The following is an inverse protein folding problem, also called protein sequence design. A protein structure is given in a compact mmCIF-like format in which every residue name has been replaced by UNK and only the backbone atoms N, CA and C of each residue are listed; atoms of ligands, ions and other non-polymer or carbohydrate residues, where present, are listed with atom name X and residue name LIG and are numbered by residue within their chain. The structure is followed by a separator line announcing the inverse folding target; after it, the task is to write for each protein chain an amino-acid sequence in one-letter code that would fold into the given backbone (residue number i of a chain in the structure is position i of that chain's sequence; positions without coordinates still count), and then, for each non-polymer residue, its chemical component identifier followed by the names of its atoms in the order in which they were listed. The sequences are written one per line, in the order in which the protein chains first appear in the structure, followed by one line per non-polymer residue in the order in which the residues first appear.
data_IF_172265359874
#
_entry.id   IF_172265359874
#
_cell.length_a   1.000
_cell.length_b   1.000
_cell.length_c   1.000
_cell.angle_alpha   90.00
_cell.angle_beta   90.00
_cell.angle_gamma   90.00
#
_symmetry.space_group_name_H-M   'P 1'
#
loop_
_entity.id
_entity.type
_entity.pdbx_description
1 polymer ?
#
# COMPACT_ATOMS: atom_id res chain seq x y z
N UNK A 1 21.10 23.72 30.29
CA UNK A 1 21.07 22.88 31.04
C UNK A 1 22.04 22.02 31.43
N UNK A 2 22.22 21.85 32.84
CA UNK A 2 23.02 20.98 33.72
C UNK A 2 23.02 19.65 33.04
N UNK A 3 24.92 18.80 33.48
CA UNK A 3 24.81 17.71 33.47
C UNK A 3 23.65 17.31 34.38
N UNK A 4 23.11 15.98 34.46
CA UNK A 4 22.08 15.50 34.78
C UNK A 4 22.14 13.46 35.13
N UNK A 5 21.78 13.30 35.71
CA UNK A 5 21.41 11.91 35.23
C UNK A 5 19.99 11.10 34.75
N UNK A 6 20.41 10.06 33.95
CA UNK A 6 19.00 9.90 33.55
C UNK A 6 18.32 8.67 34.14
N UNK A 7 16.89 8.62 33.92
CA UNK A 7 16.32 7.16 34.43
C UNK A 7 15.41 7.29 33.66
N UNK A 8 15.22 5.15 32.82
CA UNK A 8 14.24 4.60 32.15
C UNK A 8 12.92 4.72 33.02
N UNK A 9 11.90 5.16 32.01
CA UNK A 9 10.81 5.00 33.11
C UNK A 9 10.18 3.21 32.32
N UNK A 10 10.59 2.68 31.31
CA UNK A 10 9.62 1.62 30.47
C UNK A 10 10.03 0.35 31.17
N UNK A 11 8.74 0.03 31.27
CA UNK A 11 8.40 -1.34 32.58
C UNK A 11 9.73 -2.46 32.37
N UNK A 12 9.96 -2.65 31.37
CA UNK A 12 10.91 -3.78 30.65
C UNK A 12 12.61 -3.04 31.55
N UNK A 13 13.06 -1.99 31.60
CA UNK A 13 14.13 -0.88 31.59
C UNK A 13 13.98 -0.67 33.04
N UNK A 14 13.08 -0.72 33.52
CA UNK A 14 13.16 -0.46 35.69
C UNK A 14 14.03 -0.92 36.49
N UNK A 15 14.29 -2.25 35.53
CA UNK A 15 15.61 -2.63 36.76
C UNK A 15 16.88 -3.18 35.79
N UNK A 16 16.85 -2.73 34.57
CA UNK A 16 17.97 -2.66 34.05
C UNK A 16 19.65 -2.40 34.39
N UNK A 17 20.34 -3.05 33.98
CA UNK A 17 21.64 -3.30 34.68
C UNK A 17 22.48 -3.83 33.51
N UNK A 18 23.50 -2.35 33.24
CA UNK A 18 24.12 -2.88 31.99
C UNK A 18 24.27 -1.76 31.13
N UNK A 19 25.26 -1.83 29.41
CA UNK A 19 25.42 -0.86 28.75
C UNK A 19 23.82 -0.56 27.95
N UNK A 20 23.60 0.50 28.11
CA UNK A 20 22.67 1.29 26.96
C UNK A 20 23.08 2.71 25.98
N UNK A 21 23.06 2.35 24.98
CA UNK A 21 23.58 4.10 24.33
C UNK A 21 25.04 4.62 24.33
N UNK A 22 25.54 3.10 25.08
CA UNK A 22 26.98 3.87 25.29
C UNK A 22 27.36 4.01 27.17
N UNK A 23 26.25 4.01 27.52
CA UNK A 23 26.05 4.67 28.70
C UNK A 23 25.90 3.37 29.92
N UNK A 24 26.45 3.36 30.91
CA UNK A 24 26.32 2.38 31.65
C UNK A 24 24.86 2.42 33.14
N UNK A 25 23.92 2.09 33.11
CA UNK A 25 22.64 2.19 33.93
C UNK A 25 22.78 1.06 35.04
N UNK A 26 22.59 1.22 36.13
CA UNK A 26 22.25 0.72 37.07
C UNK A 26 20.85 0.71 37.54
N UNK A 27 20.13 -0.32 38.18
CA UNK A 27 18.67 -0.16 38.09
C UNK A 27 17.48 1.15 37.41
N UNK A 28 18.27 0.91 35.91
CA UNK A 28 17.60 1.82 35.07
C UNK A 28 18.08 3.31 35.12
N UNK A 29 18.62 3.61 36.00
CA UNK A 29 19.45 4.82 36.27
C UNK A 29 20.62 4.90 35.50
N UNK A 30 21.25 5.81 35.24
CA UNK A 30 22.56 6.20 34.40
C UNK A 30 23.53 6.23 35.45
N UNK A 31 24.79 5.91 35.75
CA UNK A 31 25.72 5.22 37.08
C UNK A 31 26.26 6.91 36.68
N UNK A 32 26.83 7.41 35.39
CA UNK A 32 27.40 8.94 35.54
C UNK A 32 26.49 9.80 35.10
N UNK A 33 26.68 11.39 35.37
CA UNK A 33 25.97 12.17 35.18
C UNK A 33 26.38 13.06 33.21
N UNK A 34 25.34 12.54 32.66
CA UNK A 34 25.08 12.79 31.74
C UNK A 34 25.26 14.43 31.04
N UNK A 35 26.17 14.69 30.00
CA UNK A 35 26.19 16.12 28.69
C UNK A 35 24.49 16.12 28.35
N UNK A 36 24.61 17.36 28.40
CA UNK A 36 23.10 17.57 27.99
C UNK A 36 22.62 17.45 26.17
N UNK A 37 23.72 17.21 26.03
CA UNK A 37 22.97 16.27 24.30
C UNK A 37 22.85 14.86 24.42
N UNK A 38 23.62 14.02 25.26
CA UNK A 38 23.26 12.57 25.64
C UNK A 38 22.19 12.54 26.66
N UNK A 39 21.59 13.22 27.50
CA UNK A 39 20.46 13.52 27.99
C UNK A 39 19.36 13.39 26.65
N UNK A 40 19.36 14.49 25.80
CA UNK A 40 18.40 14.73 25.04
C UNK A 40 17.87 13.76 23.97
N UNK A 41 19.39 13.36 23.24
CA UNK A 41 19.34 12.03 22.94
C UNK A 41 18.75 10.67 23.97
N UNK A 42 18.65 10.54 25.11
CA UNK A 42 18.09 9.12 25.27
C UNK A 42 16.79 9.45 25.62
N UNK A 43 16.28 10.67 26.05
CA UNK A 43 14.98 11.05 26.35
C UNK A 43 14.63 11.41 24.85
N UNK A 44 14.80 11.36 23.63
CA UNK A 44 14.27 11.66 23.02
C UNK A 44 13.84 10.18 21.92
N UNK A 45 14.79 9.28 22.43
CA UNK A 45 14.70 7.69 21.81
C UNK A 45 13.88 6.51 22.73
N UNK A 46 14.24 7.50 23.67
CA UNK A 46 13.46 5.98 24.67
C UNK A 46 12.46 6.92 25.94
N UNK A 47 11.63 6.69 26.70
CA UNK A 47 10.81 6.63 27.02
C UNK A 47 11.88 6.79 28.72
N UNK A 48 12.07 7.84 28.64
CA UNK A 48 13.38 8.29 29.52
C UNK A 48 13.23 9.69 30.92
N UNK A 49 13.88 10.00 31.60
CA UNK A 49 13.74 11.73 31.91
C UNK A 49 15.08 11.48 33.01
N UNK A 50 15.39 13.19 33.53
CA UNK A 50 16.42 12.97 34.34
C UNK A 50 15.84 12.56 35.60
N UNK A 51 16.57 12.25 36.85
CA UNK A 51 16.30 11.94 38.01
C UNK A 51 15.51 12.64 38.68
N UNK A 52 14.96 13.79 38.43
CA UNK A 52 14.42 15.18 38.81
C UNK A 52 13.17 15.11 38.05
N UNK A 53 12.74 13.98 37.23
CA UNK A 53 11.71 13.71 36.65
C UNK A 53 11.25 14.76 35.60
N UNK A 54 12.24 15.35 35.18
CA UNK A 54 11.96 16.13 33.84
C UNK A 54 12.29 15.16 32.19
N UNK A 55 11.74 15.04 31.63
CA UNK A 55 11.99 15.07 30.21
C UNK A 55 12.32 16.29 29.40
N UNK A 56 13.77 16.02 28.82
CA UNK A 56 14.17 16.89 27.95
C UNK A 56 14.94 16.72 26.97
N UNK A 57 13.92 15.86 26.03
CA UNK A 57 14.11 15.72 24.28
C UNK A 57 13.66 17.10 24.11
N UNK A 58 13.75 16.96 22.58
CA UNK A 58 13.32 18.56 22.02
C UNK A 58 12.08 18.15 21.84
N UNK A 59 11.02 17.08 21.52
CA UNK A 59 9.65 17.33 21.65
C UNK A 59 8.67 17.75 23.00
N UNK A 60 9.83 16.99 24.35
CA UNK A 60 9.31 17.56 25.40
C UNK A 60 9.69 19.50 25.09
N UNK A 61 10.63 19.66 24.93
CA UNK A 61 10.91 21.30 25.46
C UNK A 61 9.82 22.06 23.88
N UNK A 62 9.53 21.42 22.95
CA UNK A 62 8.55 22.40 21.71
C UNK A 62 7.37 22.31 22.63
N UNK A 63 6.91 21.42 23.55
CA UNK A 63 6.01 21.02 23.89
C UNK A 63 5.36 22.17 24.81
N UNK A 64 6.43 22.33 25.97
CA UNK A 64 6.90 23.02 26.88
C UNK A 64 6.88 25.09 26.25
N UNK A 65 7.43 25.10 25.43
CA UNK A 65 6.97 26.46 24.43
C UNK A 65 5.94 26.79 23.87
N UNK A 66 5.03 25.77 23.59
CA UNK A 66 3.99 25.90 23.31
C UNK A 66 2.35 25.94 24.39
N UNK A 67 2.81 25.55 25.20
CA UNK A 67 2.14 25.27 26.26
C UNK A 67 1.29 24.02 25.81
N UNK A 68 1.94 23.36 24.64
CA UNK A 68 0.83 22.24 24.35
C UNK A 68 1.25 20.71 25.43
N UNK A 69 -0.48 20.82 25.92
CA UNK A 69 -0.79 19.36 27.12
C UNK A 69 -1.69 18.06 26.01
N UNK A 70 -1.28 16.85 27.13
CA UNK A 70 -2.07 16.24 26.09
C UNK A 70 -3.73 16.25 25.80
N UNK A 71 -4.22 17.02 26.61
CA UNK A 71 -6.04 17.73 26.34
C UNK A 71 -5.78 18.25 25.29
N UNK A 72 -5.07 18.47 24.63
CA UNK A 72 -5.06 19.91 23.49
C UNK A 72 -5.55 18.61 22.33
N UNK A 73 -5.03 17.51 22.22
CA UNK A 73 -4.92 16.86 21.13
C UNK A 73 -6.23 16.51 21.14
N UNK A 74 -7.13 16.76 20.08
CA UNK A 74 -8.47 15.64 19.55
C UNK A 74 -7.93 15.07 18.55
N UNK A 75 -7.69 13.59 18.47
CA UNK A 75 -7.24 12.77 17.60
C UNK A 75 -8.41 13.05 17.01
N UNK A 76 -8.68 13.26 15.49
CA UNK A 76 -9.74 13.57 14.64
C UNK A 76 -9.62 12.44 13.53
N UNK A 77 -10.88 11.66 13.72
CA UNK A 77 -11.07 10.07 12.75
C UNK A 77 -10.95 10.20 11.69
N UNK A 78 -10.19 9.49 11.10
CA UNK A 78 -9.80 9.40 9.53
C UNK A 78 -10.84 9.07 8.96
N UNK A 79 -11.45 9.82 7.58
CA UNK A 79 -12.16 9.48 6.79
C UNK A 79 -12.64 8.32 6.53
N UNK A 80 -13.55 7.32 6.55
CA UNK A 80 -13.56 5.88 6.26
C UNK A 80 -13.25 5.58 5.11
N UNK A 81 -12.32 4.35 5.12
CA UNK A 81 -11.72 4.00 3.77
C UNK A 81 -12.87 3.34 2.85
N UNK A 82 -13.09 4.66 1.92
CA UNK A 82 -14.33 3.97 0.73
C UNK A 82 -13.67 3.03 -0.36
N UNK A 83 -14.06 1.84 -0.07
CA UNK A 83 -13.54 1.20 -1.29
C UNK A 83 -13.25 1.33 -2.65
N UNK A 84 -11.97 2.23 -3.28
CA UNK A 84 -12.19 2.37 -4.52
C UNK A 84 -12.92 1.16 -5.26
N UNK A 85 -14.14 1.26 -5.92
CA UNK A 85 -14.31 0.40 -6.92
C UNK A 85 -13.74 0.57 -8.62
N UNK A 86 -12.71 -0.63 -8.76
CA UNK A 86 -12.31 -0.98 -9.39
C UNK A 86 -12.63 -0.74 -11.00
N UNK A 87 -12.73 -0.05 -11.54
CA UNK A 87 -13.54 0.41 -12.58
C UNK A 87 -13.35 -1.17 -13.23
N UNK A 88 -14.78 -1.52 -13.71
CA UNK A 88 -14.88 -2.83 -14.67
C UNK A 88 -14.98 -1.70 -16.01
N UNK A 89 -14.16 -1.74 -16.66
CA UNK A 89 -13.63 -1.62 -17.90
C UNK A 89 -15.10 -2.20 -18.93
N UNK A 90 -16.29 -1.31 -18.98
CA UNK A 90 -17.62 -1.61 -19.77
C UNK A 90 -16.61 -1.62 -20.97
N UNK A 91 -16.56 -2.99 -21.78
CA UNK A 91 -16.11 -3.41 -22.81
C UNK A 91 -17.13 -3.40 -23.82
N UNK A 92 -18.00 -1.97 -24.61
CA UNK A 92 -18.84 -2.58 -25.04
C UNK A 92 -18.35 -3.31 -25.92
N UNK A 93 -19.45 -4.29 -25.75
CA UNK A 93 -19.50 -5.28 -26.23
C UNK A 93 -20.49 -5.20 -27.78
N UNK A 94 -19.39 -4.40 -28.90
CA UNK A 94 -20.08 -4.18 -30.07
C UNK A 94 -20.55 -5.42 -30.58
N UNK A 95 -21.77 -5.03 -31.55
CA UNK A 95 -23.26 -6.21 -32.02
C UNK A 95 -22.00 -6.33 -32.60
N UNK A 96 -21.72 -8.01 -32.87
CA UNK A 96 -21.24 -8.84 -33.59
C UNK A 96 -22.26 -8.91 -34.50
N UNK A 97 -21.86 -8.72 -36.01
CA UNK A 97 -22.51 -8.92 -37.32
C UNK A 97 -22.71 -10.37 -37.42
N UNK A 98 -23.87 -10.73 -37.81
CA UNK A 98 -24.21 -11.81 -37.86
C UNK A 98 -24.30 -11.96 -39.45
N UNK A 99 -23.40 -13.24 -39.88
CA UNK A 99 -23.11 -13.25 -41.42
C UNK A 99 -24.20 -14.63 -41.83
N UNK A 100 -24.58 -14.46 -43.03
CA UNK A 100 -25.37 -15.90 -43.49
C UNK A 100 -24.25 -16.75 -43.96
N UNK A 101 -24.70 -17.94 -44.43
CA UNK A 101 -23.88 -18.65 -45.00
C UNK A 101 -23.45 -18.49 -46.29
N UNK A 102 -24.46 -17.99 -47.36
CA UNK A 102 -24.26 -17.16 -48.54
C UNK A 102 -23.61 -16.06 -48.90
N UNK A 103 -23.52 -15.35 -47.62
CA UNK A 103 -22.70 -14.23 -47.27
C UNK A 103 -21.22 -14.20 -47.28
N UNK A 104 -20.73 -15.31 -46.28
CA UNK A 104 -19.48 -15.97 -46.00
C UNK A 104 -19.09 -16.62 -47.18
N UNK A 105 -20.03 -17.22 -47.63
CA UNK A 105 -19.65 -18.42 -49.38
C UNK A 105 -19.20 -16.93 -50.49
N UNK A 106 -20.13 -16.27 -50.44
CA UNK A 106 -19.29 -15.12 -51.34
C UNK A 106 -18.08 -14.29 -50.96
N UNK A 107 -18.11 -13.77 -49.75
CA UNK A 107 -16.31 -13.36 -49.00
C UNK A 107 -15.43 -14.42 -49.36
N UNK A 108 -15.37 -16.16 -49.31
CA UNK A 108 -14.60 -16.61 -49.31
C UNK A 108 -14.41 -17.05 -51.08
N UNK A 109 -15.64 -16.34 -52.11
CA UNK A 109 -15.50 -16.50 -53.73
C UNK A 109 -14.40 -15.38 -53.45
N UNK A 110 -14.61 -14.17 -53.16
CA UNK A 110 -13.68 -12.56 -53.11
C UNK A 110 -12.51 -12.31 -52.42
N UNK A 111 -12.26 -12.69 -51.71
CA UNK A 111 -11.35 -12.32 -50.35
C UNK A 111 -10.56 -14.06 -49.99
N UNK A 112 -11.36 -14.73 -50.16
CA UNK A 112 -10.76 -16.52 -50.04
C UNK A 112 -10.84 -16.81 -48.59
N UNK A 113 -9.44 -17.39 -47.90
CA UNK A 113 -10.03 -17.77 -46.90
C UNK A 113 -9.40 -16.80 -45.78
N UNK A 114 -8.56 -15.56 -46.40
CA UNK A 114 -8.01 -14.51 -46.00
C UNK A 114 -9.64 -13.41 -45.22
N UNK A 115 -10.50 -13.12 -45.64
CA UNK A 115 -11.59 -12.35 -45.59
C UNK A 115 -12.08 -13.07 -44.50
N UNK A 116 -12.61 -14.50 -44.34
CA UNK A 116 -13.11 -15.21 -43.39
C UNK A 116 -12.45 -15.20 -42.16
N UNK A 117 -11.07 -14.95 -41.91
CA UNK A 117 -10.34 -15.48 -40.77
C UNK A 117 -10.45 -14.02 -40.20
N UNK A 118 -10.40 -13.36 -41.09
CA UNK A 118 -10.61 -11.67 -40.03
C UNK A 118 -11.59 -11.48 -39.79
N UNK A 119 -13.03 -12.05 -40.04
CA UNK A 119 -13.96 -12.21 -39.02
C UNK A 119 -14.57 -13.38 -38.33
N UNK A 120 -13.79 -14.36 -38.57
CA UNK A 120 -13.68 -15.62 -37.42
C UNK A 120 -12.39 -14.95 -36.52
N UNK A 121 -11.66 -13.94 -36.12
CA UNK A 121 -10.78 -13.92 -35.76
C UNK A 121 -11.28 -12.91 -34.34
N UNK A 122 -12.32 -12.10 -34.87
CA UNK A 122 -13.21 -11.38 -34.11
C UNK A 122 -14.04 -11.54 -32.65
N UNK A 123 -14.42 -13.53 -33.59
CA UNK A 123 -15.12 -14.20 -32.75
C UNK A 123 -14.59 -15.22 -32.13
N UNK A 124 -13.37 -15.48 -32.42
CA UNK A 124 -12.31 -16.46 -31.57
C UNK A 124 -12.63 -17.87 -32.47
N UNK A 125 -13.00 -17.66 -33.27
CA UNK A 125 -13.25 -19.20 -34.51
C UNK A 125 -11.68 -18.88 -35.44
N UNK A 126 -11.12 -20.07 -35.66
CA UNK A 126 -9.58 -20.85 -36.22
C UNK A 126 -9.72 -22.00 -36.99
N UNK A 127 -9.74 -21.82 -38.28
CA UNK A 127 -9.96 -23.26 -38.80
C UNK A 127 -8.72 -23.45 -40.62
N UNK A 128 -8.39 -24.34 -40.63
CA UNK A 128 -7.63 -24.32 -41.64
C UNK A 128 -7.93 -24.39 -43.56
N UNK A 129 -9.62 -24.84 -43.51
CA UNK A 129 -10.13 -24.81 -44.33
C UNK A 129 -11.49 -23.44 -44.98
N UNK A 130 -11.67 -23.48 -46.24
CA UNK A 130 -12.69 -22.77 -45.81
C UNK A 130 -14.18 -22.92 -45.39
N UNK A 131 -14.80 -24.35 -45.73
CA UNK A 131 -15.87 -24.83 -45.48
C UNK A 131 -16.09 -24.93 -43.64
N UNK A 132 -14.45 -25.41 -43.13
CA UNK A 132 -14.71 -25.43 -41.93
C UNK A 132 -14.83 -24.05 -41.03
N UNK A 133 -13.93 -23.12 -41.99
CA UNK A 133 -14.04 -21.73 -41.14
C UNK A 133 -15.43 -21.05 -40.93
N UNK A 134 -16.58 -21.33 -42.42
CA UNK A 134 -17.51 -20.68 -42.87
C UNK A 134 -18.98 -21.69 -41.35
N UNK A 135 -18.54 -23.10 -41.14
CA UNK A 135 -19.13 -24.04 -40.36
C UNK A 135 -19.13 -23.51 -39.09
N UNK A 136 -17.87 -23.02 -38.46
CA UNK A 136 -17.15 -22.61 -37.06
C UNK A 136 -17.68 -21.14 -36.89
N UNK A 137 -17.79 -19.91 -37.61
CA UNK A 137 -18.29 -18.88 -37.52
C UNK A 137 -19.47 -19.22 -37.29
N UNK A 138 -20.62 -19.48 -38.07
CA UNK A 138 -22.21 -19.98 -38.41
C UNK A 138 -22.30 -20.56 -36.78
N UNK A 139 -21.36 -21.06 -36.43
CA UNK A 139 -21.88 -21.65 -35.01
C UNK A 139 -21.39 -21.14 -33.70
N UNK A 140 -20.20 -20.36 -33.62
CA UNK A 140 -19.96 -19.90 -33.11
C UNK A 140 -21.14 -18.09 -32.99
N UNK A 141 -21.94 -17.78 -34.08
CA UNK A 141 -23.09 -16.88 -34.38
C UNK A 141 -24.27 -17.71 -33.73
N UNK A 142 -24.36 -19.35 -33.30
CA UNK A 142 -25.69 -19.24 -32.62
C UNK A 142 -26.37 -20.01 -33.70
N UNK A 143 -25.76 -20.26 -35.15
CA UNK A 143 -26.58 -21.46 -35.94
C UNK A 143 -26.20 -22.63 -35.35
N UNK A 144 -26.81 -23.39 -35.76
CA UNK A 144 -27.09 -25.55 -35.38
C UNK A 144 -25.66 -25.66 -36.55
#
# INVERSE_FOLDING_TARGET
MKPAKIRLLEPQFLGYTGILCGIQFVDGISVAELPFIDQQRICASMRATTVEGKNVSPSAAYSSRNDLTADDIVETAAPDIVPMKRGTAEVEAKPVQRFTREELESIADCEGIAGLRQIGNQIGVKAKGIVEMIEGILKAQGGE
#
